data_IF_068557325033
#
_entry.id   IF_068557325033
#
_cell.length_a   1.000
_cell.length_b   1.000
_cell.length_c   1.000
_cell.angle_alpha   90.00
_cell.angle_beta   90.00
_cell.angle_gamma   90.00
#
_symmetry.space_group_name_H-M   'P 1'
#
loop_
_entity.id
_entity.type
_entity.pdbx_description
1 polymer ?
#
# COMPACT_ATOMS: atom_id res chain seq x y z
N UNK A 1 -0.99 -0.83 16.25
CA UNK A 1 -0.26 0.33 15.46
C UNK A 1 -0.12 1.33 16.56
N UNK A 2 -1.04 2.37 16.61
CA UNK A 2 -0.64 3.72 17.80
C UNK A 2 -0.39 3.32 18.99
N UNK A 3 -1.10 2.02 19.49
CA UNK A 3 -1.30 1.64 21.02
C UNK A 3 0.50 0.95 21.15
N UNK A 4 0.54 0.24 20.30
CA UNK A 4 1.88 -0.27 20.30
C UNK A 4 2.92 0.50 20.41
N UNK A 5 3.30 1.43 19.05
CA UNK A 5 3.96 2.90 19.62
C UNK A 5 4.29 3.59 20.58
N UNK A 6 3.01 3.77 21.21
CA UNK A 6 2.77 4.55 22.51
C UNK A 6 3.70 3.38 23.38
N UNK A 7 3.20 2.18 23.43
CA UNK A 7 3.53 1.19 24.69
C UNK A 7 5.03 1.28 24.57
N UNK A 8 5.61 0.76 23.49
CA UNK A 8 7.60 1.19 23.58
C UNK A 8 7.86 2.25 23.71
N UNK A 9 7.53 3.38 24.17
CA UNK A 9 7.63 4.76 24.29
C UNK A 9 7.71 5.03 26.20
N UNK A 10 7.01 3.44 26.51
CA UNK A 10 6.69 3.90 27.74
C UNK A 10 5.32 4.37 28.22
N UNK A 11 4.17 5.05 27.21
CA UNK A 11 3.21 5.73 27.17
C UNK A 11 1.89 4.76 27.68
N UNK A 12 1.15 5.35 28.28
CA UNK A 12 -0.30 4.26 28.70
C UNK A 12 -1.14 4.80 27.83
N UNK A 13 -1.16 3.41 27.22
CA UNK A 13 -2.33 2.50 25.84
C UNK A 13 -3.52 3.43 26.10
N UNK A 14 -4.01 3.11 27.10
CA UNK A 14 -5.54 4.14 27.84
C UNK A 14 -5.26 5.85 27.12
N UNK A 15 -4.38 6.73 26.89
CA UNK A 15 -4.09 7.82 26.39
C UNK A 15 -4.70 7.49 24.68
N UNK A 16 -4.60 6.56 24.43
CA UNK A 16 -5.82 6.28 22.66
C UNK A 16 -6.69 6.19 22.65
N UNK A 17 -7.33 6.08 24.10
CA UNK A 17 -8.51 5.26 23.79
C UNK A 17 -9.71 6.88 23.75
N UNK A 18 -9.04 7.86 23.74
CA UNK A 18 -9.41 9.50 23.49
C UNK A 18 -9.73 9.68 22.14
N UNK A 19 -8.77 9.63 21.44
CA UNK A 19 -8.97 9.93 20.06
C UNK A 19 -9.37 8.57 19.10
N UNK A 20 -10.38 8.21 19.29
CA UNK A 20 -10.97 6.66 18.46
C UNK A 20 -12.41 6.70 18.17
N UNK A 21 -13.63 7.81 18.74
CA UNK A 21 -14.50 7.91 19.01
C UNK A 21 -15.32 8.58 17.67
N UNK A 22 -15.64 8.12 16.33
CA UNK A 22 -16.27 9.19 15.67
C UNK A 22 -15.21 9.68 14.52
N UNK A 23 -15.74 10.31 13.26
CA UNK A 23 -14.93 11.15 12.56
C UNK A 23 -13.61 12.23 13.59
N UNK A 24 -12.61 11.65 14.35
CA UNK A 24 -12.26 11.69 15.61
C UNK A 24 -11.04 12.30 14.86
N UNK A 25 -10.36 13.05 15.92
CA UNK A 25 -9.16 13.48 15.89
C UNK A 25 -7.94 12.23 15.73
N UNK A 26 -7.06 13.15 14.26
CA UNK A 26 -5.67 12.38 13.45
C UNK A 26 -4.84 12.49 14.62
N UNK A 27 -4.26 11.68 14.69
CA UNK A 27 -2.90 11.57 15.16
C UNK A 27 -1.48 11.77 14.64
N UNK A 28 -0.55 12.60 14.30
CA UNK A 28 0.56 12.69 13.56
C UNK A 28 1.90 12.36 14.42
N UNK A 29 2.39 11.49 14.32
CA UNK A 29 3.69 11.20 14.69
C UNK A 29 4.67 11.43 14.19
N UNK A 30 5.61 12.33 14.93
CA UNK A 30 6.74 12.71 14.35
C UNK A 30 7.96 11.80 15.05
N UNK A 31 9.09 11.48 14.20
CA UNK A 31 10.31 10.69 14.27
C UNK A 31 11.18 11.24 14.53
N UNK A 32 12.15 11.61 14.94
CA UNK A 32 13.38 12.03 14.94
C UNK A 32 14.03 13.62 15.16
N UNK A 33 12.75 14.56 16.20
CA UNK A 33 12.46 15.49 15.84
C UNK A 33 13.74 16.26 16.79
N UNK A 34 13.91 17.05 16.71
CA UNK A 34 14.93 18.16 17.71
C UNK A 34 14.07 18.64 19.02
N UNK A 35 15.08 19.05 19.52
CA UNK A 35 14.47 19.81 20.71
C UNK A 35 13.53 21.30 20.52
N UNK A 36 13.73 21.94 19.32
CA UNK A 36 13.32 23.07 19.16
C UNK A 36 12.43 23.07 18.30
N UNK A 37 12.39 21.88 17.38
CA UNK A 37 11.15 21.40 16.55
C UNK A 37 10.30 20.72 17.75
N UNK A 38 10.42 20.01 18.60
CA UNK A 38 9.44 19.64 19.82
C UNK A 38 8.65 20.72 20.31
N UNK A 39 9.64 22.00 20.98
CA UNK A 39 8.72 22.65 21.54
C UNK A 39 7.87 23.95 20.61
N UNK A 40 8.48 23.72 19.43
CA UNK A 40 7.47 24.71 18.43
C UNK A 40 6.29 23.40 18.14
N UNK A 41 6.41 22.57 18.18
CA UNK A 41 5.42 21.58 18.06
C UNK A 41 3.90 21.78 19.47
N UNK A 42 4.71 21.79 20.62
CA UNK A 42 4.04 21.97 21.88
C UNK A 42 3.50 23.78 21.96
N UNK A 43 4.49 24.42 21.46
CA UNK A 43 3.74 25.94 21.31
C UNK A 43 2.77 25.92 20.51
N UNK A 44 2.89 25.48 19.57
CA UNK A 44 1.71 25.26 18.44
C UNK A 44 0.54 24.75 18.84
N UNK A 45 0.92 23.72 19.34
CA UNK A 45 -0.48 22.84 19.98
C UNK A 45 -1.26 23.46 20.99
N UNK A 46 -0.64 23.83 21.72
CA UNK A 46 -1.45 24.68 22.80
C UNK A 46 -2.15 26.27 22.03
N UNK A 47 -1.45 26.76 21.69
CA UNK A 47 -2.28 27.97 20.97
C UNK A 47 -3.39 27.53 20.06
N UNK A 48 -3.26 26.26 19.36
CA UNK A 48 -4.45 25.70 18.33
C UNK A 48 -5.52 24.85 19.28
N UNK A 49 -5.46 24.79 20.68
CA UNK A 49 -5.98 23.67 21.07
C UNK A 49 -5.90 22.15 20.25
N UNK A 50 -4.70 21.51 20.30
CA UNK A 50 -4.27 20.34 20.02
C UNK A 50 -3.60 19.76 21.09
N UNK A 51 -3.93 18.77 21.24
CA UNK A 51 -3.04 17.90 22.28
C UNK A 51 -1.29 17.34 21.68
N UNK A 52 -0.44 17.35 22.16
CA UNK A 52 0.55 17.26 22.00
C UNK A 52 1.27 16.53 23.11
N UNK A 53 1.97 15.52 22.72
CA UNK A 53 3.19 14.57 23.40
C UNK A 53 4.07 14.57 23.15
N UNK A 54 5.16 14.43 24.20
CA UNK A 54 6.70 14.69 23.53
C UNK A 54 7.42 14.00 24.68
N UNK A 55 8.76 13.33 23.60
CA UNK A 55 9.54 12.73 24.48
C UNK A 55 11.01 12.57 23.35
N UNK A 56 12.15 12.27 23.94
CA UNK A 56 13.43 12.48 23.48
C UNK A 56 13.46 12.00 21.86
N UNK A 57 13.55 12.76 20.73
CA UNK A 57 13.69 12.66 19.96
C UNK A 57 11.73 12.10 19.13
N UNK A 58 11.19 12.41 19.34
CA UNK A 58 10.04 12.25 19.11
C UNK A 58 8.83 13.64 19.63
N UNK A 59 7.81 13.42 18.64
CA UNK A 59 6.54 14.04 18.97
C UNK A 59 5.55 13.86 18.52
N UNK A 60 3.77 13.79 19.55
CA UNK A 60 2.81 13.32 18.71
C UNK A 60 1.71 14.13 18.58
N UNK A 61 1.61 14.53 17.79
CA UNK A 61 0.22 15.80 17.75
C UNK A 61 -1.44 15.09 17.21
N UNK A 62 -2.16 15.33 18.48
CA UNK A 62 -3.35 14.89 18.14
C UNK A 62 -4.46 15.99 18.05
N UNK A 63 -4.99 15.88 16.64
CA UNK A 63 -6.56 17.25 16.83
C UNK A 63 -7.09 16.51 15.24
N UNK A 64 -8.31 17.72 15.26
CA UNK A 64 -9.19 17.27 14.12
C UNK A 64 -8.47 17.93 13.09
N UNK A 65 -8.90 17.28 11.49
CA UNK A 65 -8.45 17.37 10.32
C UNK A 65 -8.17 19.10 10.18
N UNK A 66 -9.43 19.68 10.25
CA UNK A 66 -9.89 21.25 9.73
C UNK A 66 -8.53 22.23 10.90
N UNK A 67 -8.36 21.74 12.27
CA UNK A 67 -7.65 22.49 13.14
C UNK A 67 -5.84 22.39 12.54
N UNK A 68 -5.84 21.06 11.99
CA UNK A 68 -4.64 20.80 11.90
C UNK A 68 -3.93 21.21 10.67
N UNK A 69 -5.18 21.11 9.58
CA UNK A 69 -5.05 21.88 8.41
C UNK A 69 -4.94 23.50 8.28
N UNK A 70 -5.66 24.33 9.49
CA UNK A 70 -5.36 25.41 9.74
C UNK A 70 -4.41 26.14 10.00
N UNK A 71 -3.42 24.88 10.68
CA UNK A 71 -2.54 25.33 11.63
C UNK A 71 -0.99 25.03 10.64
N UNK A 72 -1.19 24.97 9.20
CA UNK A 72 -0.25 25.05 8.33
C UNK A 72 -0.68 26.05 7.28
N UNK A 73 -1.57 26.67 7.30
CA UNK A 73 -2.16 27.82 6.15
C UNK A 73 -1.44 28.84 7.05
N UNK A 74 -1.60 28.93 8.58
CA UNK A 74 -1.77 30.10 9.06
C UNK A 74 0.28 30.85 9.22
N UNK A 75 1.13 29.81 8.51
CA UNK A 75 2.17 29.81 8.32
C UNK A 75 2.81 30.50 9.69
N UNK A 76 2.22 30.20 11.10
CA UNK A 76 2.56 31.04 12.25
C UNK A 76 3.46 30.06 12.93
N UNK A 77 3.68 28.49 12.67
CA UNK A 77 4.87 27.66 13.13
C UNK A 77 5.80 28.13 13.36
N UNK A 78 6.34 27.63 14.13
CA UNK A 78 7.97 27.77 14.78
C UNK A 78 8.50 26.08 13.85
N UNK A 79 7.76 25.33 13.17
CA UNK A 79 7.81 24.34 12.38
C UNK A 79 8.39 24.56 11.22
N UNK A 80 9.85 23.71 11.21
CA UNK A 80 10.31 24.02 9.77
C UNK A 80 9.43 23.71 8.70
N UNK A 81 9.89 24.69 7.24
CA UNK A 81 9.38 24.16 5.96
C UNK A 81 9.07 23.21 5.71
N UNK A 82 9.97 21.76 5.84
CA UNK A 82 9.62 20.15 5.59
C UNK A 82 8.67 19.49 6.54
N UNK A 83 8.77 20.07 8.08
CA UNK A 83 7.79 19.47 8.59
C UNK A 83 6.35 19.87 8.47
N UNK A 84 6.19 20.91 7.84
CA UNK A 84 4.94 22.15 7.74
C UNK A 84 4.63 21.35 6.35
N UNK A 85 5.40 21.20 5.02
CA UNK A 85 5.24 20.25 3.98
C UNK A 85 4.38 18.39 4.24
N UNK A 86 5.48 18.31 5.05
CA UNK A 86 4.95 16.77 5.04
C UNK A 86 3.62 16.82 5.83
N UNK A 87 3.09 17.61 7.02
CA UNK A 87 1.88 17.64 7.43
C UNK A 87 0.82 18.26 6.53
N UNK A 88 0.96 18.84 5.77
CA UNK A 88 0.61 19.31 4.24
C UNK A 88 0.40 18.04 3.48
N UNK A 89 0.83 16.94 3.30
CA UNK A 89 0.74 15.61 2.15
C UNK A 89 -0.25 14.82 2.63
N UNK A 90 0.32 14.82 4.00
CA UNK A 90 -0.25 13.67 4.97
C UNK A 90 -2.00 14.02 5.37
N UNK A 91 -2.04 15.43 5.50
CA UNK A 91 -3.81 15.93 5.60
C UNK A 91 -4.62 15.89 4.65
N UNK A 92 -4.25 16.58 3.27
CA UNK A 92 -4.35 16.46 1.60
C UNK A 92 -5.11 14.87 1.99
N UNK A 93 -4.30 14.12 1.53
CA UNK A 93 -4.63 12.12 1.75
C UNK A 93 -5.97 12.23 2.20
N UNK A 94 -6.12 12.54 3.76
CA UNK A 94 -6.91 12.49 4.48
C UNK A 94 -8.91 13.54 4.00
N UNK A 95 -8.19 14.73 4.03
CA UNK A 95 -9.21 15.71 3.64
C UNK A 95 -10.01 15.09 2.18
N UNK A 96 -9.22 14.83 1.26
CA UNK A 96 -9.57 14.29 -0.20
C UNK A 96 -9.47 13.37 -0.76
N UNK A 97 -9.98 12.08 -0.63
CA UNK A 97 -9.36 11.06 -0.71
C UNK A 97 -9.28 10.76 -2.35
N UNK A 98 -8.03 10.68 -3.02
CA UNK A 98 -7.74 10.46 -4.40
C UNK A 98 -8.89 10.18 -5.30
N UNK A 99 -9.38 10.83 -6.29
CA UNK A 99 -10.43 10.48 -6.70
C UNK A 99 -9.69 9.62 -8.50
N UNK A 100 -8.41 9.59 -8.15
CA UNK A 100 -7.72 8.79 -9.20
C UNK A 100 -6.58 7.96 -9.06
N UNK A 101 -6.73 7.11 -9.77
CA UNK A 101 -5.19 6.53 -9.08
C UNK A 101 -3.85 6.71 -10.93
N UNK A 102 -3.12 7.59 -10.49
CA UNK A 102 -2.30 7.97 -11.39
C UNK A 102 -1.40 7.33 -11.74
N UNK A 103 -0.82 6.64 -13.26
CA UNK A 103 0.23 5.70 -13.15
C UNK A 103 0.74 6.18 -14.55
N UNK A 104 2.05 5.76 -15.24
CA UNK A 104 2.43 6.15 -16.48
C UNK A 104 1.58 5.46 -17.65
N UNK A 105 1.04 4.51 -16.94
CA UNK A 105 0.30 3.90 -18.28
C UNK A 105 -1.26 3.76 -18.44
N UNK A 106 -1.39 4.74 -17.33
CA UNK A 106 -2.61 5.42 -17.81
C UNK A 106 -3.53 5.52 -15.91
N UNK A 107 -4.86 5.50 -16.24
CA UNK A 107 -5.56 6.10 -14.72
C UNK A 107 -6.58 5.73 -14.27
N UNK A 108 -6.69 4.84 -13.54
CA UNK A 108 -8.00 4.08 -13.00
C UNK A 108 -8.60 5.47 -11.78
N UNK A 109 -9.71 5.72 -12.15
CA UNK A 109 -10.79 6.38 -11.41
C UNK A 109 -11.20 5.52 -9.95
N UNK A 110 -11.46 6.53 -9.01
CA UNK A 110 -11.46 5.91 -7.69
C UNK A 110 -12.97 6.77 -7.34
N UNK A 111 -13.59 7.17 -8.04
CA UNK A 111 -14.81 7.79 -7.75
C UNK A 111 -15.93 6.60 -7.15
N UNK A 112 -15.79 5.04 -7.58
CA UNK A 112 -16.42 4.30 -7.38
C UNK A 112 -15.48 3.02 -6.86
N UNK A 113 -15.74 1.75 -6.30
CA UNK A 113 -15.00 0.94 -5.64
C UNK A 113 -14.44 0.11 -7.04
N UNK A 114 -13.47 -0.22 -7.30
CA UNK A 114 -12.67 -0.84 -8.37
C UNK A 114 -12.25 -2.13 -7.60
N UNK A 115 -13.03 -3.05 -8.45
CA UNK A 115 -13.15 -4.40 -8.64
C UNK A 115 -12.10 -5.11 -9.02
N UNK A 116 -11.40 -5.74 -7.95
CA UNK A 116 -9.62 -6.10 -9.04
C UNK A 116 -9.89 -7.93 -8.92
N UNK A 117 -10.22 -7.99 -9.76
CA UNK A 117 -9.97 -9.95 -10.31
C UNK A 117 -8.63 -10.62 -10.53
N UNK A 118 -8.60 -11.74 -9.05
CA UNK A 118 -7.74 -12.09 -9.28
C UNK A 118 -7.34 -13.53 -10.15
N UNK A 119 -6.17 -13.67 -10.51
CA UNK A 119 -5.85 -14.30 -11.27
C UNK A 119 -4.70 -15.53 -10.89
N UNK A 120 -4.70 -16.24 -10.01
CA UNK A 120 -3.54 -17.10 -9.60
C UNK A 120 -3.37 -18.55 -10.74
N UNK A 121 -2.20 -18.06 -11.50
CA UNK A 121 -1.26 -19.19 -12.18
C UNK A 121 -0.55 -20.12 -11.80
N UNK A 122 -1.00 -20.93 -10.87
CA UNK A 122 -0.39 -22.19 -10.43
C UNK A 122 -0.42 -23.47 -11.30
N UNK A 123 0.68 -24.73 -10.66
CA UNK A 123 1.16 -25.68 -11.49
C UNK A 123 -0.28 -26.34 -12.24
N UNK A 124 -1.47 -26.97 -11.21
CA UNK A 124 -2.51 -27.25 -11.17
C UNK A 124 -3.42 -26.97 -12.37
N UNK A 125 -3.33 -25.62 -12.87
CA UNK A 125 -3.89 -24.80 -13.78
C UNK A 125 -3.35 -25.69 -15.15
N UNK A 126 -2.20 -26.19 -14.89
CA UNK A 126 -1.32 -26.46 -16.23
C UNK A 126 -0.98 -27.70 -16.01
N UNK A 127 -2.01 -28.63 -15.44
CA UNK A 127 -1.84 -30.66 -15.27
C UNK A 127 -2.33 -30.95 -16.91
N UNK A 128 -3.21 -30.28 -17.29
CA UNK A 128 -3.67 -31.32 -18.04
C UNK A 128 -3.30 -31.08 -20.28
N UNK A 129 -2.19 -30.09 -19.78
CA UNK A 129 -1.66 -30.57 -21.61
C UNK A 129 -0.57 -29.38 -21.60
N UNK A 130 0.12 -28.86 -20.96
CA UNK A 130 1.38 -27.99 -21.14
C UNK A 130 1.44 -26.51 -20.90
N UNK A 131 2.01 -25.68 -21.26
CA UNK A 131 2.44 -24.05 -20.85
C UNK A 131 1.03 -23.32 -21.76
N UNK A 132 1.00 -24.13 -22.74
CA UNK A 132 0.23 -23.12 -24.03
C UNK A 132 -1.54 -23.51 -23.51
N UNK A 133 -1.98 -24.39 -23.10
CA UNK A 133 -3.34 -24.87 -22.26
C UNK A 133 -3.71 -24.07 -21.22
N UNK A 134 -2.81 -24.00 -20.44
CA UNK A 134 -2.80 -23.55 -19.02
C UNK A 134 -2.99 -22.18 -19.57
N UNK A 135 -2.12 -21.43 -20.19
CA UNK A 135 -2.56 -19.83 -20.64
C UNK A 135 -3.40 -19.62 -20.79
N UNK A 136 -4.04 -20.19 -22.40
CA UNK A 136 -5.33 -19.73 -22.58
C UNK A 136 -6.88 -20.01 -21.66
N UNK A 137 -6.35 -21.01 -20.72
CA UNK A 137 -7.45 -21.27 -19.88
C UNK A 137 -7.52 -19.86 -18.53
N UNK A 138 -6.20 -19.55 -18.02
CA UNK A 138 -6.11 -18.41 -17.25
C UNK A 138 -6.69 -17.45 -18.10
N UNK A 139 -6.29 -16.63 -19.63
CA UNK A 139 -6.89 -15.69 -20.49
C UNK A 139 -8.38 -16.01 -20.71
N UNK A 140 -9.53 -17.19 -20.59
CA UNK A 140 -10.37 -17.20 -20.51
C UNK A 140 -10.91 -17.22 -18.97
N UNK A 141 -10.47 -16.76 -18.15
CA UNK A 141 -10.63 -16.78 -17.10
C UNK A 141 -10.42 -15.16 -17.09
N UNK A 142 -9.62 -14.66 -17.23
CA UNK A 142 -9.34 -12.80 -16.68
C UNK A 142 -10.24 -12.59 -17.95
N UNK A 143 -10.82 -12.67 -18.72
CA UNK A 143 -11.94 -12.79 -20.10
C UNK A 143 -13.67 -12.68 -18.84
N UNK A 144 -13.51 -13.46 -18.35
CA UNK A 144 -14.85 -14.14 -17.82
C UNK A 144 -15.05 -13.06 -15.95
N UNK A 145 -13.64 -12.96 -16.01
CA UNK A 145 -13.84 -11.73 -14.71
C UNK A 145 -14.05 -10.36 -14.88
N UNK A 146 -13.77 -9.98 -15.90
CA UNK A 146 -13.90 -8.73 -16.68
C UNK A 146 -15.25 -8.53 -17.31
N UNK A 147 -15.64 -9.95 -17.69
CA UNK A 147 -17.87 -9.83 -17.94
C UNK A 147 -17.97 -9.57 -16.58
N UNK A 148 -17.95 -10.12 -15.78
CA UNK A 148 -18.45 -10.20 -14.07
C UNK A 148 -18.22 -8.80 -13.97
N UNK A 149 -17.59 -8.16 -14.21
CA UNK A 149 -17.21 -5.96 -13.60
C UNK A 149 -15.82 -6.61 -13.28
N UNK A 150 -14.78 -6.81 -13.23
CA UNK A 150 -13.67 -6.49 -12.95
C UNK A 150 -13.49 -5.70 -13.71
N UNK A 151 -12.16 -4.47 -12.96
CA UNK A 151 -12.07 -3.29 -13.50
C UNK A 151 -10.37 -3.40 -13.79
N UNK A 152 -10.28 -4.28 -13.10
CA UNK A 152 -8.47 -4.52 -12.76
C UNK A 152 -8.44 -6.36 -12.57
N UNK A 153 -7.04 -6.87 -13.35
CA UNK A 153 -6.73 -8.13 -13.41
C UNK A 153 -5.63 -8.29 -12.75
N UNK A 154 -5.40 -8.72 -11.85
CA UNK A 154 -4.42 -8.96 -10.20
C UNK A 154 -3.70 -10.89 -10.66
N UNK A 155 -2.62 -11.03 -11.52
CA UNK A 155 -2.04 -11.59 -12.06
C UNK A 155 -0.59 -12.40 -10.87
N UNK A 156 -1.13 -13.51 -10.05
CA UNK A 156 0.02 -13.95 -9.40
C UNK A 156 0.56 -15.72 -9.86
N UNK A 157 2.03 -15.73 -9.26
CA UNK A 157 2.18 -17.62 -9.99
C UNK A 157 2.01 -18.13 -8.62
N UNK A 158 1.77 -17.71 -7.58
CA UNK A 158 1.73 -18.51 -6.18
C UNK A 158 0.24 -18.52 -5.70
N UNK A 159 0.05 -19.50 -4.79
CA UNK A 159 -1.47 -19.10 -4.19
C UNK A 159 -0.81 -19.11 -2.67
N UNK A 160 -1.12 -17.74 -2.40
CA UNK A 160 -0.78 -17.06 -1.02
C UNK A 160 -1.71 -17.80 0.26
N UNK A 161 -2.26 -19.11 0.04
CA UNK A 161 -2.51 -19.73 0.87
C UNK A 161 -2.56 -20.39 1.86
N UNK A 162 -2.52 -20.12 3.38
CA UNK A 162 -2.20 -21.00 4.30
C UNK A 162 -1.46 -22.40 4.20
N UNK A 163 -0.32 -22.49 4.23
CA UNK A 163 0.33 -24.15 4.25
C UNK A 163 0.78 -24.12 3.10
N UNK A 164 1.20 -23.42 2.29
CA UNK A 164 2.22 -23.72 0.99
C UNK A 164 3.56 -23.35 1.38
N UNK A 165 4.16 -24.17 1.25
CA UNK A 165 5.77 -24.08 1.69
C UNK A 165 6.81 -23.96 1.34
N UNK A 166 6.85 -24.00 0.14
CA UNK A 166 7.83 -23.80 -0.28
C UNK A 166 7.77 -22.03 -1.31
N UNK A 167 8.47 -21.04 -1.23
CA UNK A 167 8.35 -19.66 -2.32
C UNK A 167 8.91 -20.20 -3.93
N UNK A 168 8.44 -19.77 -4.34
CA UNK A 168 9.27 -20.14 -5.84
C UNK A 168 10.51 -18.68 -5.88
N UNK A 169 11.56 -19.41 -6.66
CA UNK A 169 12.63 -18.31 -7.03
C UNK A 169 12.15 -17.02 -8.45
N UNK A 170 12.50 -16.10 -8.21
CA UNK A 170 12.20 -14.77 -9.51
C UNK A 170 11.91 -15.75 -11.03
N UNK A 171 13.04 -16.97 -11.02
CA UNK A 171 13.33 -17.37 -12.12
C UNK A 171 11.67 -18.30 -12.59
N UNK A 172 11.40 -19.11 -11.87
CA UNK A 172 10.28 -20.14 -11.42
C UNK A 172 9.09 -19.25 -11.43
N UNK A 173 9.32 -18.11 -10.64
CA UNK A 173 7.98 -17.28 -10.81
C UNK A 173 7.66 -16.48 -12.47
N UNK A 174 8.51 -16.36 -12.60
CA UNK A 174 8.46 -15.78 -14.05
C UNK A 174 7.99 -16.66 -14.83
N UNK A 175 8.35 -17.78 -15.28
CA UNK A 175 8.32 -19.08 -15.87
C UNK A 175 6.89 -18.76 -16.07
N UNK A 176 6.07 -18.76 -14.92
CA UNK A 176 4.68 -18.87 -14.77
C UNK A 176 3.98 -17.63 -15.58
N UNK A 177 3.98 -16.41 -15.00
CA UNK A 177 3.85 -15.52 -15.08
C UNK A 177 3.66 -14.39 -16.72
N UNK A 178 5.24 -14.87 -16.97
CA UNK A 178 5.56 -14.55 -18.77
C UNK A 178 4.15 -14.20 -19.22
N UNK A 179 3.76 -15.70 -19.90
CA UNK A 179 3.11 -16.24 -20.85
C UNK A 179 1.38 -15.59 -20.77
N UNK A 180 0.88 -15.92 -19.52
CA UNK A 180 0.01 -14.86 -19.23
C UNK A 180 -0.15 -13.53 -19.16
N UNK A 181 0.94 -13.34 -18.27
CA UNK A 181 0.73 -11.41 -18.58
C UNK A 181 1.31 -10.67 -19.97
N UNK A 182 2.01 -11.03 -20.70
CA UNK A 182 1.69 -11.13 -22.21
C UNK A 182 0.80 -11.26 -22.79
N UNK A 183 -0.16 -12.26 -22.74
CA UNK A 183 -1.63 -12.22 -23.27
C UNK A 183 -2.22 -11.55 -22.85
N UNK A 184 -2.24 -11.59 -21.52
CA UNK A 184 -3.50 -10.22 -20.68
C UNK A 184 -2.97 -8.96 -21.68
N UNK A 185 -2.15 -8.52 -21.85
CA UNK A 185 -1.53 -7.41 -22.11
C UNK A 185 -2.05 -6.86 -23.63
N UNK A 186 -1.70 -7.76 -24.05
CA UNK A 186 -1.92 -7.43 -25.54
C UNK A 186 -3.90 -8.40 -25.88
N UNK A 187 -4.22 -8.47 -24.99
CA UNK A 187 -5.52 -9.08 -25.34
C UNK A 187 -6.40 -7.92 -25.10
N UNK A 188 -6.05 -7.43 -24.01
CA UNK A 188 -7.01 -6.33 -22.67
C UNK A 188 -6.15 -5.21 -23.05
N UNK A 189 -5.61 -4.39 -24.16
CA UNK A 189 -4.55 -2.94 -23.68
C UNK A 189 -5.24 -1.95 -22.79
N UNK A 190 -6.17 -2.11 -23.01
CA UNK A 190 -7.20 -0.84 -22.16
C UNK A 190 -7.51 -1.31 -20.34
N UNK A 191 -7.10 -2.64 -20.42
CA UNK A 191 -7.33 -3.33 -18.96
C UNK A 191 -6.05 -3.07 -18.13
N UNK A 192 -6.38 -2.19 -16.63
CA UNK A 192 -5.05 -2.54 -15.78
C UNK A 192 -4.72 -3.56 -15.15
N UNK A 193 -3.41 -3.89 -15.69
CA UNK A 193 -2.86 -5.08 -15.03
C UNK A 193 -1.76 -4.58 -13.88
N UNK A 194 -2.09 -5.62 -12.61
CA UNK A 194 -0.71 -6.14 -11.48
C UNK A 194 -0.73 -7.46 -11.08
N UNK A 195 0.29 -7.64 -10.77
CA UNK A 195 1.68 -8.33 -10.63
C UNK A 195 1.56 -8.77 -9.38
N UNK A 196 0.95 -9.43 -8.46
CA UNK A 196 1.37 -10.20 -7.64
C UNK A 196 2.50 -10.75 -7.19
N UNK A 197 3.89 -9.97 -6.63
CA UNK A 197 4.89 -10.43 -6.08
C UNK A 197 5.22 -10.04 -5.41
N UNK A 198 6.46 -10.77 -4.74
CA UNK A 198 7.24 -9.96 -3.31
C UNK A 198 8.99 -10.28 -3.69
N UNK A 199 8.85 -9.95 -5.07
CA UNK A 199 10.40 -10.39 -5.63
C UNK A 199 10.89 -9.13 -6.72
N UNK A 200 11.52 -7.95 -6.35
CA UNK A 200 11.57 -7.11 -7.04
C UNK A 200 12.40 -7.55 -8.59
N UNK A 201 12.98 -8.34 -8.74
CA UNK A 201 12.98 -8.74 -10.46
C UNK A 201 12.25 -9.24 -10.74
N UNK A 202 11.22 -10.04 -10.33
CA UNK A 202 9.93 -10.53 -11.19
C UNK A 202 8.98 -9.33 -11.44
N UNK A 203 9.39 -7.99 -10.68
CA UNK A 203 7.90 -7.53 -10.65
C UNK A 203 8.85 -6.07 -11.47
N UNK A 204 10.03 -5.80 -11.97
CA UNK A 204 10.32 -5.06 -13.06
C UNK A 204 10.79 -5.85 -14.42
N UNK A 205 10.59 -7.37 -14.61
CA UNK A 205 10.19 -7.79 -15.96
C UNK A 205 8.24 -7.60 -15.96
N UNK A 206 7.77 -7.93 -15.00
CA UNK A 206 6.12 -7.35 -15.78
C UNK A 206 6.21 -5.95 -15.90
N UNK A 207 6.66 -4.69 -15.23
CA UNK A 207 6.68 -4.00 -15.57
C UNK A 207 7.42 -3.41 -17.08
N UNK A 208 8.33 -3.82 -17.42
CA UNK A 208 8.72 -4.22 -18.58
C UNK A 208 7.86 -4.54 -19.63
N UNK A 209 6.92 -5.45 -19.56
CA UNK A 209 6.28 -6.57 -20.29
C UNK A 209 4.83 -5.53 -20.32
N UNK A 210 4.70 -4.36 -19.35
CA UNK A 210 3.36 -3.58 -19.58
C UNK A 210 2.39 -3.70 -18.55
N UNK A 211 2.91 -4.54 -17.30
CA UNK A 211 1.91 -4.48 -15.90
C UNK A 211 1.69 -2.97 -15.11
N UNK A 212 1.00 -2.25 -15.34
CA UNK A 212 0.44 -1.21 -14.84
C UNK A 212 1.22 -0.75 -13.05
N UNK A 213 1.00 -2.01 -12.08
CA UNK A 213 1.22 -2.43 -10.72
C UNK A 213 1.49 -3.42 -10.41
N UNK A 214 2.37 -3.11 -9.20
CA UNK A 214 2.57 -4.02 -8.32
C UNK A 214 2.03 -4.70 -7.34
N UNK A 215 1.81 -6.12 -6.53
CA UNK A 215 0.99 -6.48 -5.59
C UNK A 215 1.96 -6.78 -4.94
N UNK A 216 2.20 -6.39 -3.36
CA UNK A 216 3.22 -7.08 -2.67
C UNK A 216 2.56 -7.11 -1.13
N UNK A 217 1.85 -8.33 -1.00
CA UNK A 217 1.39 -9.34 -0.25
C UNK A 217 2.57 -9.01 1.06
N UNK A 218 3.77 -8.68 1.42
CA UNK A 218 4.43 -8.76 2.03
C UNK A 218 4.60 -7.22 3.05
N UNK A 219 4.47 -6.31 2.16
CA UNK A 219 4.13 -5.14 2.70
C UNK A 219 5.81 -4.17 2.98
N UNK A 220 6.65 -4.90 1.86
CA UNK A 220 7.68 -4.26 1.41
C UNK A 220 9.06 -5.37 2.38
N UNK A 221 7.98 -6.11 3.29
CA UNK A 221 9.34 -7.18 4.25
C UNK A 221 9.97 -8.11 3.43
N UNK A 222 9.79 -9.11 2.49
CA UNK A 222 10.66 -9.50 2.49
C UNK A 222 11.27 -9.03 0.73
N UNK A 223 10.96 -7.70 -0.04
CA UNK A 223 12.03 -7.18 -1.25
C UNK A 223 11.69 -5.45 -1.20
N UNK A 224 12.57 -5.18 -0.14
CA UNK A 224 12.01 -3.35 0.17
C UNK A 224 12.11 -2.84 -1.59
N UNK A 225 13.17 -3.50 -2.16
CA UNK A 225 13.34 -2.61 -3.51
C UNK A 225 11.95 -2.81 -4.79
N UNK A 226 10.77 -3.56 -4.32
CA UNK A 226 9.77 -3.21 -5.32
C UNK A 226 8.98 -1.97 -5.44
N UNK A 227 9.45 -1.45 -4.07
CA UNK A 227 9.20 0.34 -3.92
C UNK A 227 9.87 1.09 -4.34
N UNK A 228 10.95 0.93 -4.89
CA UNK A 228 12.20 1.33 -5.86
C UNK A 228 11.35 1.20 -7.58
N UNK A 229 11.44 -0.61 -7.49
CA UNK A 229 10.79 -0.70 -9.44
C UNK A 229 9.86 -0.21 -9.75
N UNK A 230 8.77 0.10 -8.83
CA UNK A 230 7.69 0.96 -9.11
C UNK A 230 7.40 2.58 -9.73
N UNK A 231 8.40 3.03 -8.57
CA UNK A 231 8.75 4.67 -8.66
C UNK A 231 9.61 4.42 -9.96
N UNK A 232 10.33 3.75 -10.57
CA UNK A 232 11.61 3.89 -11.83
C UNK A 232 10.15 3.41 -12.92
N UNK A 233 9.58 2.77 -12.77
CA UNK A 233 8.80 2.74 -13.53
C UNK A 233 7.51 3.60 -13.95
N UNK A 234 7.15 4.92 -12.74
CA UNK A 234 5.74 5.34 -12.62
C UNK A 234 4.95 4.47 -12.64
N UNK A 235 5.24 2.99 -12.13
CA UNK A 235 3.76 2.45 -11.79
C UNK A 235 3.33 2.40 -10.68
N UNK A 236 2.33 1.71 -10.83
CA UNK A 236 1.09 1.58 -9.28
C UNK A 236 2.01 0.46 -8.23
N UNK A 237 2.03 0.63 -6.74
CA UNK A 237 2.02 0.06 -5.77
C UNK A 237 1.05 -0.31 -4.99
N UNK A 238 0.39 -1.36 -4.66
CA UNK A 238 -0.56 -1.72 -4.01
C UNK A 238 0.16 -2.82 -3.11
N UNK A 239 0.09 -2.16 -1.42
CA UNK A 239 0.89 -2.89 -0.14
C UNK A 239 -0.28 -3.20 0.65
N UNK A 240 0.10 -4.39 1.19
CA UNK A 240 -0.76 -4.98 1.95
C UNK A 240 -0.22 -4.91 3.43
N UNK A 241 -0.98 -5.03 4.35
CA UNK A 241 -0.91 -4.72 5.83
C UNK A 241 -0.99 -5.78 6.54
N UNK A 242 0.35 -6.35 7.12
CA UNK A 242 0.19 -7.25 7.75
C UNK A 242 0.63 -7.26 9.57
N UNK A 243 -0.21 -7.86 10.22
CA UNK A 243 0.63 -7.93 11.19
C UNK A 243 1.73 -8.67 11.99
N UNK A 244 1.66 -9.84 11.09
CA UNK A 244 2.90 -11.01 11.42
C UNK A 244 3.44 -11.46 10.22
N UNK A 245 4.16 -12.69 10.22
CA UNK A 245 4.58 -13.20 8.86
C UNK A 245 3.66 -13.85 8.24
N UNK A 246 3.62 -13.75 6.76
CA UNK A 246 3.40 -14.71 5.86
C UNK A 246 2.35 -15.92 6.34
N UNK A 247 3.55 -16.13 6.85
CA UNK A 247 3.37 -18.11 7.37
C UNK A 247 2.21 -17.91 8.67
N UNK A 248 1.99 -16.95 9.50
CA UNK A 248 1.34 -16.42 10.14
C UNK A 248 -0.23 -16.05 9.99
N UNK A 249 -0.75 -15.38 8.81
CA UNK A 249 -1.66 -15.11 8.30
C UNK A 249 -2.96 -16.19 8.80
N UNK A 250 -2.95 -16.94 8.90
CA UNK A 250 -4.19 -18.54 8.68
C UNK A 250 -4.52 -18.16 10.29
N UNK A 251 -3.25 -17.66 11.33
CA UNK A 251 -4.09 -17.89 13.00
C UNK A 251 -3.83 -16.86 13.80
N UNK A 252 -4.22 -15.45 12.58
CA UNK A 252 -4.37 -14.57 13.12
C UNK A 252 -6.30 -14.29 13.73
N UNK A 253 -5.84 -14.00 14.98
CA UNK A 253 -7.68 -13.80 15.90
C UNK A 253 -7.51 -12.56 15.54
N UNK A 254 -9.18 -12.12 15.08
CA UNK A 254 -8.92 -10.14 14.89
C UNK A 254 -10.02 -10.38 16.60
#
# INVERSE_FOLDING_TARGET
ALRDALARRGLDPGSADVAVKGIGPIALLFDSVSAEERDGLDDTAKRHGLECLTGEGWALLVGSVPVLSGLIRSGSSRLSADTAANIGRLLQGTVEPPTAWEMVRGTISLDHPVVVGILNVTPDSFSDGGRYLGSEAAIRHAEYLLECGADMIDIGAESTRPGVSRRLSPSEEWLRLEPVLRESVRRFPSVPVSVDTVNRESGCRALDVGAWALNDVSGLRLDAGIASACAEHGAGLILMHSRGDLSEMATYQY
#
